data_IF_414863253944
#
_entry.id   IF_414863253944
#
_cell.length_a   1.000
_cell.length_b   1.000
_cell.length_c   1.000
_cell.angle_alpha   90.00
_cell.angle_beta   90.00
_cell.angle_gamma   90.00
#
_symmetry.space_group_name_H-M   'P 1'
#
loop_
_entity.id
_entity.type
_entity.pdbx_description
1 polymer ?
#
# COMPACT_ATOMS: atom_id res chain seq x y z
N UNK A 1 8.63 8.50 -15.70
CA UNK A 1 7.21 8.87 -15.94
C UNK A 1 6.38 7.46 -16.24
N UNK A 2 4.83 7.54 -16.64
CA UNK A 2 4.22 6.92 -16.25
C UNK A 2 3.96 6.01 -17.59
N UNK A 3 4.27 6.67 -18.69
CA UNK A 3 4.84 6.69 -19.69
C UNK A 3 5.71 5.47 -20.47
N UNK A 4 6.48 4.69 -19.73
CA UNK A 4 7.53 4.04 -19.58
C UNK A 4 7.36 2.85 -19.06
N UNK A 5 5.98 2.54 -17.73
CA UNK A 5 5.73 1.59 -17.94
C UNK A 5 4.83 0.50 -18.66
N UNK A 6 5.71 -0.29 -19.40
CA UNK A 6 5.08 -1.25 -19.94
C UNK A 6 3.52 -1.88 -19.93
N UNK A 7 2.57 -1.97 -20.87
CA UNK A 7 0.82 -2.60 -19.73
C UNK A 7 1.54 -3.53 -19.64
N UNK A 8 2.53 -4.61 -19.32
CA UNK A 8 2.76 -5.68 -18.74
C UNK A 8 2.95 -6.02 -17.56
N UNK A 9 3.70 -4.87 -16.99
CA UNK A 9 3.59 -3.99 -15.50
C UNK A 9 2.33 -3.92 -14.84
N UNK A 10 1.36 -3.06 -15.21
CA UNK A 10 0.24 -2.54 -15.25
C UNK A 10 -0.44 -4.31 -14.79
N UNK A 11 -0.44 -4.89 -15.34
CA UNK A 11 -1.39 -6.26 -15.40
C UNK A 11 -0.57 -6.56 -14.05
N UNK A 12 0.45 -7.11 -14.11
CA UNK A 12 1.18 -7.96 -12.90
C UNK A 12 0.54 -6.78 -11.67
N UNK A 13 0.70 -5.30 -11.24
CA UNK A 13 0.08 -4.86 -9.99
C UNK A 13 -0.36 -4.49 -9.88
N UNK A 14 -1.91 -5.16 -10.98
CA UNK A 14 -3.27 -5.06 -10.73
C UNK A 14 -3.49 -6.40 -9.66
N UNK A 15 -2.77 -7.48 -10.24
CA UNK A 15 -3.00 -9.04 -9.77
C UNK A 15 -2.39 -9.12 -8.23
N UNK A 16 -0.78 -7.95 -8.12
CA UNK A 16 -0.85 -7.96 -6.76
C UNK A 16 -2.09 -7.53 -5.42
N UNK A 17 -2.47 -6.16 -6.14
CA UNK A 17 -3.56 -6.23 -5.66
C UNK A 17 -4.85 -6.80 -5.36
N UNK A 18 -4.78 -7.32 -6.44
CA UNK A 18 -6.00 -8.45 -6.33
C UNK A 18 -5.55 -9.59 -5.22
N UNK A 19 -4.63 -9.85 -4.60
CA UNK A 19 -4.04 -10.78 -3.27
C UNK A 19 -4.43 -10.04 -2.30
N UNK A 20 -3.98 -9.00 -2.24
CA UNK A 20 -4.33 -7.99 -1.34
C UNK A 20 -6.03 -7.60 -0.79
N UNK A 21 -6.62 -7.76 -1.30
CA UNK A 21 -8.01 -7.53 -1.32
C UNK A 21 -8.72 -8.14 0.04
N UNK A 22 -8.16 -9.46 -0.05
CA UNK A 22 -8.81 -10.37 0.83
C UNK A 22 -8.42 -9.47 2.46
N UNK A 23 -7.38 -9.27 2.38
CA UNK A 23 -6.57 -8.87 3.76
C UNK A 23 -7.62 -7.52 4.07
N UNK A 24 -7.48 -6.54 2.97
CA UNK A 24 -8.58 -5.10 3.19
C UNK A 24 -9.66 -5.29 3.66
N UNK A 25 -10.29 -6.29 3.04
CA UNK A 25 -12.22 -6.47 3.08
C UNK A 25 -12.25 -6.96 4.58
N UNK A 26 -11.41 -8.15 4.90
CA UNK A 26 -11.38 -8.73 6.33
C UNK A 26 -11.01 -7.16 7.85
N UNK A 27 -10.61 -6.52 7.06
CA UNK A 27 -10.02 -5.50 8.19
C UNK A 27 -11.46 -4.04 7.58
N UNK A 28 -12.43 -4.23 7.05
CA UNK A 28 -13.12 -3.10 6.58
C UNK A 28 -12.53 -1.89 5.72
N UNK A 29 -11.62 -2.09 4.99
CA UNK A 29 -11.10 -1.08 4.13
C UNK A 29 -10.60 -1.06 3.16
N UNK A 30 -10.65 -0.64 2.67
CA UNK A 30 -10.21 -0.45 1.10
C UNK A 30 -8.74 -0.44 0.72
N UNK A 31 -8.59 -0.64 -0.42
CA UNK A 31 -7.26 -0.96 -0.77
C UNK A 31 -6.41 0.61 -0.57
N UNK A 32 -6.84 1.98 -0.64
CA UNK A 32 -5.93 2.55 -0.21
C UNK A 32 -5.56 3.23 1.50
N UNK A 33 -6.92 2.77 2.11
CA UNK A 33 -6.81 2.61 3.36
C UNK A 33 -5.63 1.34 4.08
N UNK A 34 -6.06 0.34 3.22
CA UNK A 34 -4.94 -0.58 3.38
C UNK A 34 -3.41 -0.11 3.09
N UNK A 35 -3.55 0.35 2.06
CA UNK A 35 -1.73 0.98 2.02
C UNK A 35 -1.11 2.20 2.98
N UNK A 36 -2.18 2.83 3.75
CA UNK A 36 -1.81 3.84 4.16
C UNK A 36 -1.82 3.49 5.60
N UNK A 37 -2.47 2.36 6.23
CA UNK A 37 -2.71 2.20 7.86
C UNK A 37 -1.41 1.06 7.74
N UNK A 38 -0.98 0.35 6.42
CA UNK A 38 0.15 -0.47 6.15
C UNK A 38 1.57 0.09 6.92
N UNK A 39 1.71 1.34 6.11
CA UNK A 39 3.15 2.24 6.14
C UNK A 39 2.50 2.50 7.71
N UNK A 40 1.76 3.31 8.48
CA UNK A 40 1.10 3.45 9.86
C UNK A 40 1.73 2.31 10.64
N UNK A 41 1.05 0.92 10.19
CA UNK A 41 1.47 0.00 11.37
C UNK A 41 2.75 -0.59 11.36
N UNK A 42 3.93 0.32 10.39
CA UNK A 42 5.55 -0.11 10.60
C UNK A 42 6.50 0.65 11.89
N UNK A 43 7.36 0.03 12.28
CA UNK A 43 7.96 0.78 13.69
C UNK A 43 8.70 1.50 12.62
N UNK A 44 9.22 2.86 13.48
CA UNK A 44 10.05 3.51 12.88
C UNK A 44 8.99 4.55 11.73
N UNK A 45 8.04 4.84 11.51
CA UNK A 45 7.30 5.57 11.05
C UNK A 45 7.03 6.56 11.48
N UNK A 46 6.64 7.83 11.40
CA UNK A 46 6.15 8.84 12.24
C UNK A 46 5.09 9.48 11.46
N UNK A 47 4.90 9.76 9.99
CA UNK A 47 3.99 10.55 9.33
C UNK A 47 4.20 9.68 7.57
N UNK A 48 2.57 10.22 6.94
CA UNK A 48 2.51 9.93 5.78
C UNK A 48 2.28 10.32 5.03
N UNK A 49 2.53 11.14 3.76
CA UNK A 49 1.95 12.26 3.19
C UNK A 49 1.49 11.64 1.36
N UNK A 50 0.44 11.34 1.41
CA UNK A 50 -0.39 11.02 0.36
C UNK A 50 -0.60 12.65 -0.53
N UNK A 51 -0.50 11.92 -1.66
CA UNK A 51 -0.76 13.90 -2.31
C UNK A 51 -2.25 13.41 -2.76
N UNK A 52 -2.67 14.41 -2.33
CA UNK A 52 -4.52 15.34 -2.06
C UNK A 52 -4.60 16.47 -2.68
N UNK A 53 -5.43 16.55 -3.64
CA UNK A 53 -6.01 16.96 -4.70
C UNK A 53 -7.89 17.93 -4.20
N UNK A 54 -8.64 17.30 -3.08
CA UNK A 54 -9.63 17.72 -2.88
C UNK A 54 -9.56 17.85 -1.11
N UNK A 55 -10.59 18.57 -0.82
CA UNK A 55 -10.96 18.55 0.82
C UNK A 55 -11.36 17.17 1.31
N UNK A 56 -12.02 16.75 0.51
CA UNK A 56 -12.64 15.26 0.67
C UNK A 56 -11.83 13.88 1.16
N UNK A 57 -10.94 14.58 0.13
CA UNK A 57 -9.69 13.36 0.45
C UNK A 57 -8.76 13.53 1.63
N UNK A 58 -8.44 14.92 1.76
CA UNK A 58 -7.87 15.60 3.33
C UNK A 58 -8.28 15.00 4.50
N UNK A 59 -9.91 15.12 4.40
CA UNK A 59 -10.88 14.06 5.74
C UNK A 59 -10.27 12.92 5.67
N UNK A 60 -10.80 12.39 4.68
CA UNK A 60 -10.59 10.59 4.19
C UNK A 60 -8.89 10.03 4.89
N UNK A 61 -8.17 11.02 4.68
CA UNK A 61 -6.71 10.31 5.05
C UNK A 61 -6.29 10.50 6.51
N UNK A 62 -6.89 12.12 6.59
CA UNK A 62 -6.99 12.45 7.96
C UNK A 62 -7.41 11.00 9.06
N UNK A 63 -8.25 10.52 8.73
CA UNK A 63 -9.23 9.80 8.76
C UNK A 63 -8.57 8.55 9.60
N UNK A 64 -7.80 7.91 8.73
CA UNK A 64 -6.78 6.91 8.82
C UNK A 64 -5.73 6.69 10.11
N UNK A 65 -5.40 7.99 10.18
CA UNK A 65 -4.51 8.15 11.90
C UNK A 65 -5.46 7.99 12.66
N UNK A 66 -6.29 7.25 13.30
CA UNK A 66 -7.15 6.82 14.31
C UNK A 66 -6.75 5.80 15.45
N UNK A 67 -5.10 5.40 15.09
CA UNK A 67 -4.81 4.19 16.25
C UNK A 67 -5.09 3.10 15.53
N UNK A 68 -6.09 2.51 14.91
CA UNK A 68 -6.65 1.34 14.28
C UNK A 68 -5.74 1.20 12.98
N UNK A 69 -4.94 0.48 13.62
CA UNK A 69 -4.04 -0.17 12.27
C UNK A 69 -3.82 -1.81 12.25
N UNK A 70 -3.47 -2.21 11.05
CA UNK A 70 -3.19 -3.45 11.04
C UNK A 70 -2.61 -4.22 12.06
N UNK A 71 -3.24 -5.30 12.68
CA UNK A 71 -2.85 -6.24 13.03
C UNK A 71 -1.53 -7.30 12.96
N UNK A 72 -0.80 -7.87 14.03
CA UNK A 72 0.45 -8.59 13.58
C UNK A 72 -0.10 -9.96 12.42
N UNK A 73 -0.80 -10.36 12.90
CA UNK A 73 -1.41 -11.62 11.73
C UNK A 73 -1.22 -10.97 10.65
N UNK A 74 -2.28 -10.09 10.04
CA UNK A 74 -2.18 -9.33 8.75
C UNK A 74 -1.15 -8.55 8.10
N UNK A 75 -0.36 -8.10 8.82
CA UNK A 75 1.52 -7.91 8.88
C UNK A 75 2.13 -9.06 8.27
N UNK A 76 1.90 -9.93 8.84
CA UNK A 76 2.85 -11.19 8.63
C UNK A 76 2.15 -11.69 7.66
N UNK A 77 0.87 -12.16 7.24
CA UNK A 77 0.36 -12.58 5.33
C UNK A 77 0.81 -11.69 5.01
N UNK A 78 0.64 -9.94 4.68
CA UNK A 78 1.08 -9.24 3.44
C UNK A 78 3.14 -9.76 3.21
N UNK A 79 3.23 -9.75 4.95
CA UNK A 79 5.20 -9.98 4.40
C UNK A 79 5.68 -11.14 3.90
N UNK A 80 4.66 -12.48 4.08
CA UNK A 80 4.83 -13.55 3.77
C UNK A 80 4.54 -13.33 2.01
N UNK A 81 3.40 -12.59 1.47
CA UNK A 81 3.14 -12.21 0.46
C UNK A 81 3.42 -11.83 -0.73
N UNK A 82 4.55 -10.56 0.18
CA UNK A 82 5.52 -10.10 -0.68
C UNK A 82 6.90 -10.99 -0.91
N UNK A 83 7.32 -11.47 -0.09
CA UNK A 83 8.36 -13.05 -0.60
C UNK A 83 8.27 -13.75 -1.47
N UNK A 84 6.82 -14.00 -1.79
CA UNK A 84 6.35 -14.83 -2.87
C UNK A 84 6.67 -14.33 -4.53
N UNK A 85 7.03 -12.62 -4.36
CA UNK A 85 6.61 -11.88 -5.18
C UNK A 85 8.21 -12.00 -6.16
N UNK A 86 8.29 -11.65 -7.50
CA UNK A 86 9.53 -11.35 -8.26
C UNK A 86 10.32 -10.10 -7.22
N UNK A 87 11.88 -10.09 -7.38
CA UNK A 87 12.62 -9.27 -6.83
C UNK A 87 12.56 -7.66 -7.31
N UNK A 88 12.37 -6.83 -6.79
CA UNK A 88 11.80 -5.57 -7.52
C UNK A 88 13.15 -5.19 -7.72
N UNK A 89 13.63 -4.95 -9.05
CA UNK A 89 14.89 -4.28 -9.31
C UNK A 89 14.79 -2.46 -9.13
N UNK A 90 15.56 -2.27 -8.04
CA UNK A 90 15.70 -1.24 -7.89
C UNK A 90 16.61 -0.61 -9.31
N UNK A 91 15.47 0.41 -10.19
CA UNK A 91 16.44 0.98 -11.05
C UNK A 91 17.33 2.30 -10.28
N UNK A 92 18.40 2.04 -9.85
CA UNK A 92 19.20 3.24 -9.20
C UNK A 92 19.34 3.80 -10.63
N UNK A 93 19.41 5.06 -10.39
CA UNK A 93 19.28 6.41 -11.31
C UNK A 93 20.51 6.05 -11.43
N UNK A 94 21.59 5.89 -11.96
CA UNK A 94 22.67 6.39 -12.52
C UNK A 94 22.78 7.67 -12.42
N UNK A 95 23.83 8.19 -11.16
CA UNK A 95 23.87 9.56 -11.30
C UNK A 95 24.94 10.28 -12.12
#
# INVERSE_FOLDING_TARGET
>A
HRSVRKGEWIRASLKKVEQLRPIAERNGLNITELAIKFILSKKGISSVFPTVISVEEIEQFASMSDGNYINSSDMKEIDDLYNTWPPYELKATVQ
#
